data_IF_087258707161
#
_entry.id   IF_087258707161
#
_cell.length_a   1.000
_cell.length_b   1.000
_cell.length_c   1.000
_cell.angle_alpha   90.00
_cell.angle_beta   90.00
_cell.angle_gamma   90.00
#
_symmetry.space_group_name_H-M   'P 1'
#
loop_
_entity.id
_entity.type
_entity.pdbx_description
1 polymer ?
#
# COMPACT_ATOMS: atom_id res chain seq x y z
N UNK A 1 -0.77 12.28 12.43
CA UNK A 1 -0.78 11.06 12.52
C UNK A 1 -1.16 10.36 11.01
N UNK A 2 -0.38 9.12 11.02
CA UNK A 2 -0.14 8.60 10.05
C UNK A 2 -1.47 7.73 9.02
N UNK A 3 -2.15 7.75 10.44
CA UNK A 3 -3.92 7.38 10.02
C UNK A 3 -4.39 7.49 9.13
N UNK A 4 -4.14 9.03 9.18
CA UNK A 4 -5.16 9.71 7.89
C UNK A 4 -4.48 9.01 6.42
N UNK A 5 -3.76 8.80 6.23
CA UNK A 5 -3.57 8.39 4.96
C UNK A 5 -3.87 7.40 4.68
N UNK A 6 -4.55 5.98 5.68
CA UNK A 6 -4.77 4.77 5.52
C UNK A 6 -6.16 4.37 5.86
N UNK A 7 -6.33 3.47 5.94
CA UNK A 7 -8.12 3.20 6.26
C UNK A 7 -7.90 3.34 7.74
N UNK A 8 -9.22 4.00 7.97
CA UNK A 8 -9.09 3.79 9.91
C UNK A 8 -9.28 2.41 10.24
N UNK A 9 -10.24 1.46 9.60
CA UNK A 9 -10.76 0.57 10.61
C UNK A 9 -9.67 -0.47 9.59
N UNK A 10 -9.73 -1.69 10.87
CA UNK A 10 -8.94 -3.11 10.39
C UNK A 10 -10.07 -4.23 10.50
N UNK A 11 -10.33 -5.37 9.81
CA UNK A 11 -10.81 -6.49 10.35
C UNK A 11 -10.12 -7.56 10.79
N UNK A 12 -9.90 -8.54 11.22
CA UNK A 12 -8.78 -9.90 11.07
C UNK A 12 -10.24 -10.76 10.53
N UNK A 13 -9.66 -11.87 10.03
CA UNK A 13 -10.14 -12.76 9.56
C UNK A 13 -9.63 -13.99 9.61
N UNK A 14 -9.91 -15.29 10.26
CA UNK A 14 -9.17 -16.38 10.05
C UNK A 14 -8.47 -17.03 8.68
N UNK A 15 -7.77 -17.48 8.54
CA UNK A 15 -7.02 -18.03 6.78
C UNK A 15 -8.19 -18.68 6.14
N UNK A 16 -9.13 -19.70 7.71
CA UNK A 16 -9.66 -20.90 7.02
C UNK A 16 -11.25 -20.20 6.33
N UNK A 17 -11.38 -19.23 7.04
CA UNK A 17 -12.49 -18.09 6.46
C UNK A 17 -12.22 -17.38 5.42
N UNK A 18 -11.11 -16.79 5.37
CA UNK A 18 -10.87 -16.21 4.25
C UNK A 18 -10.79 -17.37 3.06
N UNK A 19 -10.01 -17.84 3.05
CA UNK A 19 -9.97 -18.93 1.74
C UNK A 19 -11.31 -19.04 1.14
N UNK A 20 -12.12 -19.66 1.48
CA UNK A 20 -13.15 -19.90 1.80
C UNK A 20 -14.69 -18.48 0.67
N UNK A 21 -14.44 -17.31 1.24
CA UNK A 21 -15.38 -15.96 1.29
C UNK A 21 -14.09 -14.82 0.27
N UNK A 22 -12.86 -15.27 -0.33
CA UNK A 22 -12.00 -14.10 -0.96
C UNK A 22 -12.58 -13.27 -1.61
N UNK A 23 -13.53 -13.22 -2.53
CA UNK A 23 -13.92 -12.41 -3.31
C UNK A 23 -14.88 -11.22 -2.87
N UNK A 24 -15.69 -11.62 -1.52
CA UNK A 24 -16.16 -10.81 -0.79
C UNK A 24 -15.21 -10.12 -0.15
N UNK A 25 -14.59 -10.78 0.58
CA UNK A 25 -13.21 -9.99 1.14
C UNK A 25 -12.74 -8.89 0.43
N UNK A 26 -12.14 -9.56 -0.45
CA UNK A 26 -11.46 -8.16 -1.71
C UNK A 26 -12.39 -7.37 -1.97
N UNK A 27 -13.90 -6.82 -2.04
CA UNK A 27 -14.68 -6.22 -1.98
C UNK A 27 -14.60 -5.48 -1.14
N UNK A 28 -14.80 -6.50 0.35
CA UNK A 28 -14.80 -5.43 1.77
C UNK A 28 -13.32 -4.56 1.83
N UNK A 29 -12.10 -5.13 1.22
CA UNK A 29 -10.73 -4.45 1.27
C UNK A 29 -11.24 -3.25 0.62
N UNK A 30 -11.92 -3.04 -0.31
CA UNK A 30 -11.74 -1.28 -0.90
C UNK A 30 -12.20 -0.30 -0.05
N UNK A 31 -12.21 -0.68 1.03
CA UNK A 31 -12.72 0.33 1.98
C UNK A 31 -11.79 0.54 3.30
N UNK A 32 -11.08 -1.15 3.84
CA UNK A 32 -10.77 -1.21 5.21
C UNK A 32 -9.57 -2.52 5.00
N UNK A 33 -8.70 -2.55 5.72
CA UNK A 33 -7.71 -3.37 5.34
C UNK A 33 -8.38 -4.50 6.19
N UNK A 34 -7.70 -5.90 5.56
CA UNK A 34 -8.46 -6.87 6.06
C UNK A 34 -7.31 -7.73 6.54
N UNK A 35 -6.99 -7.67 7.51
CA UNK A 35 -6.23 -8.61 8.50
C UNK A 35 -6.51 -10.31 8.36
N UNK A 36 -5.58 -11.38 7.59
CA UNK A 36 -5.89 -12.65 7.46
C UNK A 36 -4.85 -13.42 8.82
N UNK A 37 -5.58 -14.25 9.90
CA UNK A 37 -4.52 -14.45 10.77
C UNK A 37 -4.42 -16.26 10.61
N UNK A 38 -3.59 -16.89 10.64
CA UNK A 38 -3.69 -17.70 11.02
C UNK A 38 -2.80 -18.83 12.93
N UNK A 39 -4.21 -19.49 13.35
CA UNK A 39 -3.62 -19.63 14.63
C UNK A 39 -3.46 -18.92 15.63
N UNK A 40 -4.75 -17.63 15.06
CA UNK A 40 -4.62 -16.27 16.12
C UNK A 40 -3.62 -15.22 15.81
N UNK A 41 -2.52 -15.50 15.03
CA UNK A 41 -1.68 -14.19 14.70
C UNK A 41 -1.73 -13.94 13.26
N UNK A 42 -1.24 -12.80 12.98
CA UNK A 42 -1.58 -11.89 11.78
C UNK A 42 -1.00 -12.71 10.91
N UNK A 43 -0.98 -13.44 9.61
CA UNK A 43 -0.27 -13.98 8.54
C UNK A 43 0.25 -12.83 7.42
N UNK A 44 -1.13 -12.42 7.32
CA UNK A 44 -1.18 -11.39 6.07
C UNK A 44 -2.01 -10.24 6.24
N UNK A 45 -1.65 -9.26 4.93
CA UNK A 45 -3.12 -8.58 4.85
C UNK A 45 -3.74 -7.96 3.48
N UNK A 46 -4.85 -8.03 3.42
CA UNK A 46 -5.29 -8.37 2.01
C UNK A 46 -5.70 -6.82 1.84
N UNK A 47 -5.18 -6.28 0.74
CA UNK A 47 -5.33 -5.03 0.74
C UNK A 47 -6.17 -4.87 -0.71
N UNK A 48 -7.56 -3.94 -0.87
CA UNK A 48 -8.12 -3.98 -1.87
C UNK A 48 -7.92 -2.98 -3.21
N UNK A 49 -8.12 -2.65 -4.34
CA UNK A 49 -8.19 -1.37 -4.85
C UNK A 49 -9.56 -1.21 -5.96
N UNK A 50 -9.75 0.50 -5.69
CA UNK A 50 -11.26 0.52 -6.41
C UNK A 50 -11.05 0.88 -7.76
N UNK A 51 -9.58 0.81 -7.89
CA UNK A 51 -9.59 1.10 -9.61
C UNK A 51 -8.19 0.71 -9.97
N UNK A 52 -7.59 0.56 -11.04
CA UNK A 52 -6.14 1.01 -11.53
C UNK A 52 -5.39 1.93 -10.94
N UNK A 53 -5.85 3.12 -10.75
CA UNK A 53 -5.13 4.33 -10.20
C UNK A 53 -4.60 3.95 -8.65
N UNK A 54 -5.63 3.11 -7.79
CA UNK A 54 -4.77 2.94 -6.64
C UNK A 54 -4.19 1.49 -6.16
N UNK A 55 -4.46 1.14 -7.46
CA UNK A 55 -3.17 -0.37 -7.95
C UNK A 55 -1.73 0.17 -8.09
N UNK A 56 -2.16 0.84 -9.33
CA UNK A 56 -0.38 1.87 -9.28
C UNK A 56 0.25 2.47 -8.69
N UNK A 57 -0.70 3.33 -7.77
CA UNK A 57 -0.02 4.38 -6.83
C UNK A 57 0.25 3.17 -5.61
N UNK A 58 0.09 1.89 -4.86
CA UNK A 58 0.72 1.27 -4.32
C UNK A 58 1.70 0.74 -4.50
N UNK A 59 1.68 0.37 -5.95
CA UNK A 59 3.02 -0.36 -6.88
C UNK A 59 4.00 1.08 -6.53
N UNK A 60 3.70 2.26 -6.89
CA UNK A 60 4.94 3.14 -6.43
C UNK A 60 5.07 3.64 -5.20
N UNK A 61 4.37 3.43 -4.01
CA UNK A 61 4.51 4.03 -2.93
C UNK A 61 5.59 2.60 -2.25
N UNK A 62 5.14 1.48 -2.98
CA UNK A 62 6.26 0.35 -2.45
C UNK A 62 7.10 -0.83 -3.31
N UNK A 63 7.90 0.60 -4.47
CA UNK A 63 8.36 0.28 -4.99
C UNK A 63 10.19 0.66 -4.57
N UNK A 64 10.98 -0.24 -4.52
CA UNK A 64 12.39 0.30 -3.79
C UNK A 64 13.04 1.47 -4.43
N UNK A 65 12.82 0.96 -5.88
CA UNK A 65 13.47 2.06 -6.98
C UNK A 65 12.97 3.50 -6.78
N UNK A 66 11.68 3.62 -6.83
CA UNK A 66 11.03 4.74 -6.71
C UNK A 66 11.20 5.93 -5.44
N UNK A 67 11.30 4.77 -4.29
CA UNK A 67 11.21 5.62 -3.23
C UNK A 67 13.02 6.35 -2.69
N UNK A 68 13.94 5.66 -3.67
CA UNK A 68 15.24 6.04 -3.32
C UNK A 68 15.22 7.27 -4.68
N UNK A 69 14.67 6.90 -5.56
CA UNK A 69 14.71 8.30 -6.10
C UNK A 69 13.69 9.57 -5.83
N UNK A 70 12.71 9.28 -4.58
CA UNK A 70 12.67 10.24 -3.88
C UNK A 70 13.14 10.69 -2.73
N UNK A 71 14.10 10.20 -2.71
CA UNK A 71 15.21 9.91 -1.56
C UNK A 71 16.61 11.17 -2.28
N UNK A 72 16.76 10.63 -3.25
CA UNK A 72 17.67 11.72 -3.76
C UNK A 72 17.35 12.60 -4.33
N UNK A 73 15.98 13.13 -4.81
CA UNK A 73 15.33 13.86 -5.18
C UNK A 73 15.63 15.23 -3.87
N UNK A 74 15.28 14.88 -2.92
CA UNK A 74 15.37 15.54 -1.33
C UNK A 74 16.46 16.41 -1.27
N UNK A 75 17.48 15.47 -1.51
CA UNK A 75 18.83 15.46 -0.59
C UNK A 75 19.51 16.79 -1.89
N UNK A 76 19.46 16.63 -3.54
CA UNK A 76 19.41 17.13 -4.29
C UNK A 76 19.00 18.54 -4.18
N UNK A 77 18.05 18.22 -3.41
CA UNK A 77 17.38 19.97 -3.22
C UNK A 77 17.40 20.51 -2.33
N UNK A 78 18.17 20.08 -1.02
CA UNK A 78 18.74 20.27 0.20
C UNK A 78 20.18 21.15 -0.44
N UNK A 79 20.94 20.49 -1.19
CA UNK A 79 21.99 20.86 -1.63
C UNK A 79 22.02 21.74 -2.37
N UNK A 80 20.95 22.60 -2.94
CA UNK A 80 20.87 23.64 -3.85
C UNK A 80 20.78 23.66 -5.16
N UNK A 81 20.64 21.87 -5.58
CA UNK A 81 20.28 21.79 -6.93
C UNK A 81 18.97 21.50 -7.36
N UNK A 82 18.37 21.34 -8.55
CA UNK A 82 17.32 21.03 -9.16
C UNK A 82 17.02 19.80 -9.81
N UNK A 83 15.93 18.78 -9.28
CA UNK A 83 15.89 17.74 -10.01
C UNK A 83 14.55 18.23 -10.75
N UNK A 84 14.90 17.30 -12.35
CA UNK A 84 13.96 18.44 -12.69
C UNK A 84 12.79 16.59 -13.42
N UNK A 85 11.20 16.98 -12.96
CA UNK A 85 10.37 16.00 -12.99
C UNK A 85 10.65 14.96 -14.60
N UNK A 86 10.89 14.93 -14.98
CA UNK A 86 11.34 13.98 -15.82
C UNK A 86 12.56 13.37 -15.83
N UNK A 87 13.46 13.70 -15.06
CA UNK A 87 14.77 12.91 -14.35
C UNK A 87 14.62 11.92 -13.78
N UNK A 88 12.94 11.81 -13.16
CA UNK A 88 12.21 11.06 -12.34
C UNK A 88 11.81 9.70 -13.13
N UNK A 89 12.16 8.72 -13.75
CA UNK A 89 11.93 7.47 -14.27
C UNK A 89 11.31 6.30 -13.51
N UNK A 90 10.34 5.80 -14.04
CA UNK A 90 9.57 5.08 -12.90
C UNK A 90 9.63 3.67 -14.03
#
# INVERSE_FOLDING_TARGET
MADTIRKARMKEVPLSEAKDDLSHLLREAETQDIVITRHGKPAGVLIGFKSEDDWFEYRLLNDPRFLRRIEDARKSLRAGRRTRLEDIKF
#
